data_IF_053317374314
#
_entry.id   IF_053317374314
#
_cell.length_a   1.000
_cell.length_b   1.000
_cell.length_c   1.000
_cell.angle_alpha   90.00
_cell.angle_beta   90.00
_cell.angle_gamma   90.00
#
_symmetry.space_group_name_H-M   'P 1'
#
loop_
_entity.id
_entity.type
_entity.pdbx_description
1 polymer ?
#
# COMPACT_ATOMS: atom_id res chain seq x y z
N UNK A 1 -12.46 1.00 17.42
CA UNK A 1 -13.92 1.27 17.41
C UNK A 1 -14.05 1.52 15.77
N UNK A 2 -15.53 1.21 14.73
CA UNK A 2 -15.02 1.79 13.30
C UNK A 2 -14.96 3.19 13.16
N UNK A 3 -14.10 3.29 12.48
CA UNK A 3 -13.43 4.59 11.52
C UNK A 3 -11.97 4.87 12.17
N UNK A 4 -11.64 4.05 12.82
CA UNK A 4 -10.39 4.59 13.39
C UNK A 4 -8.96 4.27 12.33
N UNK A 5 -8.00 4.84 12.08
CA UNK A 5 -6.65 5.09 11.59
C UNK A 5 -6.06 3.58 12.17
N UNK A 6 -6.19 2.36 10.98
CA UNK A 6 -5.11 1.49 10.98
C UNK A 6 -3.64 1.81 10.03
N UNK A 7 -2.37 1.03 10.65
CA UNK A 7 -1.08 1.46 10.29
C UNK A 7 -0.70 -0.11 9.76
N UNK A 8 -0.54 0.40 8.26
CA UNK A 8 -0.33 -1.37 7.54
C UNK A 8 1.16 -0.90 7.33
N UNK A 9 1.90 -1.94 8.15
CA UNK A 9 3.48 -2.03 7.95
C UNK A 9 3.77 -3.14 6.93
N UNK A 10 4.79 -3.58 6.33
CA UNK A 10 5.57 -4.43 5.49
C UNK A 10 6.90 -4.50 5.74
N UNK A 11 6.88 -5.78 6.54
CA UNK A 11 8.30 -5.81 7.28
C UNK A 11 9.06 -7.24 6.53
N UNK A 12 8.72 -7.36 5.18
CA UNK A 12 9.48 -8.43 4.74
C UNK A 12 11.06 -7.79 4.20
N UNK A 13 12.24 -8.84 4.63
CA UNK A 13 13.34 -8.40 4.23
C UNK A 13 13.71 -8.82 2.86
N UNK A 14 14.24 -8.28 2.06
CA UNK A 14 14.67 -8.45 0.59
C UNK A 14 15.89 -8.62 0.27
N UNK A 15 16.59 -9.31 1.79
CA UNK A 15 17.76 -10.29 1.35
C UNK A 15 19.09 -9.26 0.86
N UNK A 16 18.62 -7.89 0.36
CA UNK A 16 19.24 -7.03 -0.34
C UNK A 16 19.15 -6.91 -2.24
N UNK A 17 18.29 -7.51 -2.08
CA UNK A 17 17.84 -7.24 -3.27
C UNK A 17 16.81 -5.97 -3.98
N UNK A 18 16.33 -5.27 -4.54
CA UNK A 18 15.63 -3.82 -4.55
C UNK A 18 13.93 -4.42 -4.59
N UNK A 19 13.31 -3.38 -3.78
CA UNK A 19 11.77 -3.80 -3.88
C UNK A 19 11.23 -3.02 -5.59
N UNK A 20 10.60 -3.88 -5.52
CA UNK A 20 10.09 -3.97 -7.00
C UNK A 20 8.72 -3.02 -6.48
N UNK A 21 7.74 -3.31 -5.90
CA UNK A 21 6.36 -2.73 -5.46
C UNK A 21 5.97 -3.56 -3.75
N UNK A 22 5.13 -2.29 -3.56
CA UNK A 22 4.26 -2.85 -2.39
C UNK A 22 3.01 -2.43 -2.68
N UNK A 23 2.25 -3.39 -2.42
CA UNK A 23 0.56 -3.31 -2.95
C UNK A 23 -0.15 -3.75 -1.66
N UNK A 24 -0.93 -2.67 -1.49
CA UNK A 24 -2.17 -3.45 -0.38
C UNK A 24 -3.84 -3.73 -0.89
N UNK A 25 -4.37 -4.47 -0.31
CA UNK A 25 -5.43 -4.68 -1.24
C UNK A 25 -6.73 -5.36 0.25
N UNK A 26 -7.89 -4.56 -0.31
CA UNK A 26 -8.76 -4.52 0.68
C UNK A 26 -9.99 -6.02 -0.45
N UNK A 27 -10.16 -7.07 0.03
CA UNK A 27 -10.28 -8.09 -0.60
C UNK A 27 -9.50 -8.32 -1.87
N UNK A 28 -10.27 -7.79 -3.11
CA UNK A 28 -9.62 -8.36 -4.48
C UNK A 28 -9.19 -6.70 -4.82
N UNK A 29 -9.65 -5.72 -4.33
CA UNK A 29 -9.37 -4.52 -5.26
C UNK A 29 -7.84 -3.54 -4.38
N UNK A 30 -7.27 -3.50 -5.46
CA UNK A 30 -6.18 -2.44 -4.97
C UNK A 30 -6.19 -1.15 -4.77
N UNK A 31 -5.91 -0.67 -3.33
CA UNK A 31 -6.14 0.82 -2.49
C UNK A 31 -4.98 1.53 -2.49
N UNK A 32 -3.64 0.98 -2.45
CA UNK A 32 -2.43 1.25 -2.21
C UNK A 32 -1.40 0.69 -3.58
N UNK A 33 -0.59 1.53 -3.70
CA UNK A 33 1.12 0.33 -4.27
C UNK A 33 1.92 2.10 -4.03
N UNK A 34 2.69 1.24 -3.53
CA UNK A 34 4.29 2.01 -4.01
C UNK A 34 5.12 0.91 -4.74
N UNK A 35 5.56 2.19 -5.78
CA UNK A 35 6.64 1.48 -6.81
C UNK A 35 7.92 2.68 -6.45
N UNK A 36 9.41 1.98 -6.30
CA UNK A 36 10.45 3.27 -5.65
C UNK A 36 10.90 3.85 -7.38
N UNK A 37 10.76 3.14 -8.52
CA UNK A 37 11.08 3.91 -9.16
C UNK A 37 9.91 4.42 -10.22
N UNK A 38 8.74 4.96 -10.09
CA UNK A 38 7.61 5.43 -10.32
C UNK A 38 7.89 6.76 -10.39
N UNK A 39 7.12 8.03 -10.63
CA UNK A 39 6.34 9.03 -10.60
C UNK A 39 4.74 9.39 -10.93
N UNK A 40 4.38 9.12 -9.73
CA UNK A 40 4.55 9.32 -8.10
C UNK A 40 5.18 8.12 -7.92
N UNK A 41 5.86 7.78 -6.75
CA UNK A 41 6.34 6.45 -6.00
C UNK A 41 5.19 5.98 -4.95
N UNK A 42 4.10 6.83 -4.99
CA UNK A 42 3.36 6.11 -4.16
C UNK A 42 1.47 6.51 -4.92
N UNK A 43 0.88 5.56 -5.34
CA UNK A 43 -0.67 6.08 -5.83
C UNK A 43 -1.90 5.15 -4.64
N UNK A 44 -2.86 6.03 -4.68
CA UNK A 44 -3.71 5.64 -3.79
C UNK A 44 -5.18 5.15 -4.77
N UNK A 45 -5.85 4.51 -4.61
CA UNK A 45 -7.13 4.15 -5.21
C UNK A 45 -8.22 4.20 -4.49
N UNK A 46 -9.63 4.54 -5.00
CA UNK A 46 -11.00 4.49 -4.13
C UNK A 46 -11.35 3.40 -4.28
N UNK A 47 -10.82 2.75 -3.27
CA UNK A 47 -12.02 1.19 -2.40
C UNK A 47 -12.82 1.79 -1.62
N UNK A 48 -14.48 1.08 -1.56
CA UNK A 48 -15.19 1.13 -0.48
C UNK A 48 -14.75 1.09 0.91
N UNK A 49 -15.02 1.82 1.80
CA UNK A 49 -15.02 2.00 2.91
C UNK A 49 -12.86 1.62 3.24
N UNK A 50 -12.41 2.49 2.70
CA UNK A 50 -11.23 2.58 2.69
C UNK A 50 -10.70 4.39 2.29
N UNK A 51 -10.11 5.32 3.18
CA UNK A 51 -8.94 6.14 3.20
C UNK A 51 -7.69 6.04 3.42
N UNK A 52 -6.95 6.47 2.20
CA UNK A 52 -5.71 6.45 2.33
C UNK A 52 -5.33 8.03 2.90
N UNK A 53 -4.43 8.46 3.54
CA UNK A 53 -4.28 9.97 4.22
C UNK A 53 -2.38 10.30 3.47
#
# INVERSE_FOLDING_TARGET
>A
MPGETAILHCDYDLGGDALYAVKWYKEHEEFYRFVPKATPQANSYKVEGVHVD
#
